data_IF_913389468005
#
_entry.id   IF_913389468005
#
_cell.length_a   1.000
_cell.length_b   1.000
_cell.length_c   1.000
_cell.angle_alpha   90.00
_cell.angle_beta   90.00
_cell.angle_gamma   90.00
#
_symmetry.space_group_name_H-M   'P 1'
#
loop_
_entity.id
_entity.type
_entity.pdbx_description
1 polymer ?
#
# COMPACT_ATOMS: atom_id res chain seq x y z
N UNK A 1 -16.67 -22.91 16.14
CA UNK A 1 -16.48 -23.35 14.83
C UNK A 1 -16.19 -22.20 14.22
N UNK A 2 -16.11 -20.90 14.08
CA UNK A 2 -15.01 -19.93 13.24
C UNK A 2 -13.60 -20.74 13.31
N UNK A 3 -12.92 -20.55 14.49
CA UNK A 3 -12.22 -21.02 14.62
C UNK A 3 -11.49 -22.66 14.41
N UNK A 4 -12.69 -23.05 14.30
CA UNK A 4 -12.81 -25.20 14.02
C UNK A 4 -12.23 -24.50 12.58
N UNK A 5 -13.04 -23.61 11.64
CA UNK A 5 -12.54 -23.79 10.04
C UNK A 5 -11.50 -23.32 9.97
N UNK A 6 -10.76 -21.95 10.46
CA UNK A 6 -9.35 -21.32 10.40
C UNK A 6 -8.27 -22.71 10.58
N UNK A 7 -8.54 -23.48 11.95
CA UNK A 7 -7.64 -24.60 11.85
C UNK A 7 -7.86 -25.55 10.85
N UNK A 8 -8.55 -25.93 10.54
CA UNK A 8 -8.55 -26.97 9.45
C UNK A 8 -7.90 -26.42 7.93
N UNK A 9 -8.86 -25.00 7.91
CA UNK A 9 -7.81 -24.19 6.44
C UNK A 9 -6.52 -24.07 6.73
N UNK A 10 -5.83 -23.57 7.74
CA UNK A 10 -4.55 -23.37 7.82
C UNK A 10 -3.71 -24.97 7.77
N UNK A 11 -4.11 -25.51 8.37
CA UNK A 11 -3.44 -27.11 8.17
C UNK A 11 -3.76 -27.66 6.71
N UNK A 12 -4.24 -27.14 5.57
CA UNK A 12 -4.80 -27.26 4.77
C UNK A 12 -5.84 -28.15 3.91
N UNK A 13 -6.57 -29.04 5.29
CA UNK A 13 -7.51 -29.61 5.22
C UNK A 13 -9.03 -29.41 4.98
N UNK A 14 -9.10 -29.07 3.19
CA UNK A 14 -9.62 -28.28 3.07
C UNK A 14 -11.24 -28.98 2.79
N UNK A 15 -10.91 -30.72 2.30
CA UNK A 15 -12.61 -31.35 2.50
C UNK A 15 -13.18 -31.56 4.08
N UNK A 16 -12.55 -31.24 5.45
CA UNK A 16 -13.11 -30.92 6.25
C UNK A 16 -13.21 -29.47 6.53
N UNK A 17 -13.13 -28.80 6.27
CA UNK A 17 -13.90 -27.35 6.09
C UNK A 17 -15.14 -27.43 5.15
N UNK A 18 -15.33 -28.17 4.12
CA UNK A 18 -16.37 -27.91 3.54
C UNK A 18 -17.55 -29.04 4.76
N UNK A 19 -17.50 -29.69 5.67
CA UNK A 19 -17.92 -30.28 7.00
C UNK A 19 -18.06 -29.37 8.06
N UNK A 20 -17.17 -28.74 8.32
CA UNK A 20 -17.68 -27.48 9.24
C UNK A 20 -18.37 -26.46 8.78
N UNK A 21 -18.26 -26.31 7.46
CA UNK A 21 -19.02 -25.18 6.78
C UNK A 21 -19.98 -25.59 6.50
N UNK A 22 -20.51 -26.90 6.34
CA UNK A 22 -22.06 -26.65 5.99
C UNK A 22 -22.93 -26.59 7.70
N UNK A 23 -22.20 -26.62 8.76
CA UNK A 23 -22.87 -26.06 9.81
C UNK A 23 -23.06 -24.93 10.06
N UNK A 24 -22.00 -24.23 9.75
CA UNK A 24 -21.87 -22.61 9.68
C UNK A 24 -22.73 -21.76 8.81
N UNK A 25 -23.11 -22.74 7.49
CA UNK A 25 -23.91 -22.21 6.87
C UNK A 25 -25.71 -22.34 7.37
N UNK A 26 -25.87 -23.16 7.81
CA UNK A 26 -27.14 -23.45 8.48
C UNK A 26 -26.94 -22.77 9.38
N UNK A 27 -26.87 -22.30 10.43
CA UNK A 27 -26.31 -21.42 11.79
C UNK A 27 -26.54 -19.47 10.62
N UNK A 28 -25.54 -19.66 9.46
CA UNK A 28 -25.69 -18.16 9.43
C UNK A 28 -27.27 -18.11 8.94
N UNK A 29 -27.50 -19.15 7.77
CA UNK A 29 -29.29 -18.61 7.57
C UNK A 29 -30.59 -18.82 8.31
N UNK A 30 -30.10 -19.63 9.81
CA UNK A 30 -31.43 -18.95 11.04
C UNK A 30 -30.75 -18.13 11.53
N UNK A 31 -29.78 -17.08 11.59
CA UNK A 31 -29.11 -16.16 12.22
C UNK A 31 -29.59 -14.92 11.49
N UNK A 32 -29.79 -15.25 10.23
CA UNK A 32 -30.50 -14.32 8.78
C UNK A 32 -31.91 -14.07 9.04
N UNK A 33 -32.25 -15.03 9.03
CA UNK A 33 -33.97 -15.61 9.83
C UNK A 33 -34.56 -14.77 10.80
N UNK A 34 -33.62 -15.13 11.82
CA UNK A 34 -33.95 -14.74 13.08
C UNK A 34 -33.60 -12.80 12.79
N UNK A 35 -33.02 -12.57 12.36
CA UNK A 35 -33.29 -10.93 12.27
C UNK A 35 -33.94 -10.53 11.29
N UNK A 36 -34.80 -11.09 10.88
CA UNK A 36 -35.81 -10.73 9.50
C UNK A 36 -36.77 -10.22 10.58
N UNK A 37 -36.90 -11.48 11.61
CA UNK A 37 -38.30 -11.36 12.52
C UNK A 37 -38.03 -10.47 13.58
N UNK A 38 -36.83 -10.49 13.64
CA UNK A 38 -36.76 -9.37 14.82
C UNK A 38 -35.55 -8.35 14.81
N UNK A 39 -36.00 -7.18 13.85
CA UNK A 39 -34.67 -6.22 13.37
C UNK A 39 -33.97 -5.49 14.47
N UNK A 40 -32.76 -5.67 14.91
CA UNK A 40 -32.16 -5.19 15.90
C UNK A 40 -31.73 -3.41 15.64
N UNK A 41 -32.48 -2.64 16.52
CA UNK A 41 -32.31 -1.33 16.52
C UNK A 41 -31.02 -0.84 16.99
N UNK A 42 -30.34 -0.19 15.72
CA UNK A 42 -28.91 0.77 15.97
C UNK A 42 -27.95 0.08 16.04
N UNK A 43 -27.32 -0.31 15.34
CA UNK A 43 -25.74 -0.91 16.46
C UNK A 43 -24.96 0.39 15.60
N UNK A 44 -24.63 0.84 16.33
CA UNK A 44 -22.88 1.53 16.11
C UNK A 44 -21.80 0.70 15.12
N UNK A 45 -21.36 1.26 14.34
CA UNK A 45 -20.97 0.83 13.53
C UNK A 45 -19.78 -0.16 13.36
N UNK A 46 -18.72 0.61 14.30
CA UNK A 46 -17.83 0.53 14.88
C UNK A 46 -18.12 -1.26 15.31
N UNK A 47 -18.97 -1.49 16.12
CA UNK A 47 -20.02 -2.61 17.31
C UNK A 47 -19.82 -3.75 16.08
N UNK A 48 -20.11 -3.64 15.06
CA UNK A 48 -20.64 -4.28 13.55
C UNK A 48 -19.97 -5.51 13.74
N UNK A 49 -18.52 -5.44 13.57
CA UNK A 49 -17.50 -6.79 13.46
C UNK A 49 -17.47 -7.25 14.56
N UNK A 50 -17.87 -7.21 15.84
CA UNK A 50 -18.11 -7.98 16.83
C UNK A 50 -19.38 -9.05 17.13
N UNK A 51 -20.13 -9.03 16.01
CA UNK A 51 -20.96 -9.80 16.19
C UNK A 51 -21.08 -11.83 15.39
N UNK A 52 -21.83 -11.97 16.39
CA UNK A 52 -22.31 -13.42 16.07
C UNK A 52 -22.27 -13.51 13.98
N UNK A 53 -23.15 -12.86 13.48
CA UNK A 53 -23.21 -12.77 12.37
C UNK A 53 -21.83 -12.67 11.70
N UNK A 54 -21.34 -11.74 11.84
CA UNK A 54 -19.75 -10.87 11.06
C UNK A 54 -19.28 -12.53 11.70
N UNK A 55 -18.75 -12.72 12.20
CA UNK A 55 -18.09 -14.80 12.87
C UNK A 55 -18.59 -15.63 12.13
N UNK A 56 -20.02 -15.63 11.46
CA UNK A 56 -20.00 -16.62 10.66
C UNK A 56 -19.82 -16.24 9.12
N UNK A 57 -19.58 -15.16 8.79
CA UNK A 57 -19.67 -14.28 7.56
C UNK A 57 -18.53 -14.52 7.33
N UNK A 58 -17.55 -14.45 7.82
CA UNK A 58 -15.95 -14.86 8.29
C UNK A 58 -15.73 -16.28 7.65
N UNK A 59 -16.57 -16.92 8.68
CA UNK A 59 -16.85 -18.49 8.59
C UNK A 59 -17.19 -19.46 6.84
N UNK A 60 -18.12 -18.21 6.58
CA UNK A 60 -18.67 -19.03 5.62
C UNK A 60 -17.72 -18.73 3.98
N UNK A 61 -16.52 -17.44 4.59
CA UNK A 61 -16.10 -16.76 3.53
C UNK A 61 -14.83 -18.29 3.16
N UNK A 62 -14.59 -18.71 4.39
CA UNK A 62 -13.73 -19.62 4.40
C UNK A 62 -14.55 -21.06 3.73
N UNK A 63 -14.92 -21.12 3.90
CA UNK A 63 -16.43 -21.97 2.93
C UNK A 63 -16.19 -21.98 1.45
N UNK A 64 -16.37 -21.12 1.16
CA UNK A 64 -15.99 -20.36 -0.42
C UNK A 64 -14.86 -20.48 -0.78
N UNK A 65 -13.55 -20.18 -0.25
CA UNK A 65 -11.82 -20.47 -0.54
C UNK A 65 -11.98 -22.26 -0.51
N UNK A 66 -12.62 -22.67 0.58
CA UNK A 66 -11.65 -23.96 0.36
C UNK A 66 -12.71 -24.66 -0.79
N UNK A 67 -13.75 -24.45 -1.14
CA UNK A 67 -14.22 -25.32 -2.23
C UNK A 67 -13.27 -24.31 -4.20
N UNK A 68 -12.94 -23.42 -3.76
CA UNK A 68 -11.61 -23.30 -4.67
C UNK A 68 -10.25 -23.82 -4.51
N UNK A 69 -10.01 -24.26 -3.42
CA UNK A 69 -9.04 -24.74 -3.56
C UNK A 69 -8.48 -26.15 -4.03
N UNK A 70 -10.23 -26.48 -3.45
CA UNK A 70 -10.97 -27.44 -4.35
C UNK A 70 -11.34 -27.71 -5.55
N UNK A 71 -10.43 -26.83 -6.47
CA UNK A 71 -11.36 -26.72 -7.82
C UNK A 71 -12.81 -26.70 -7.97
N UNK A 72 -13.44 -26.97 -7.05
CA UNK A 72 -14.74 -26.72 -7.14
C UNK A 72 -15.54 -25.43 -7.20
N UNK A 73 -15.26 -24.87 -8.34
CA UNK A 73 -15.23 -23.16 -8.93
C UNK A 73 -16.86 -22.92 -9.08
N UNK A 74 -18.01 -24.24 -9.65
CA UNK A 74 -18.73 -23.61 -8.93
C UNK A 74 -19.65 -23.77 -8.03
N UNK A 75 -19.44 -24.77 -7.01
CA UNK A 75 -19.55 -24.53 -5.36
C UNK A 75 -19.12 -23.17 -4.96
N UNK A 76 -17.85 -22.74 -5.13
CA UNK A 76 -17.54 -21.76 -4.90
C UNK A 76 -18.22 -20.63 -4.88
N UNK A 77 -18.52 -20.23 -6.52
CA UNK A 77 -19.48 -18.98 -6.36
C UNK A 77 -20.71 -19.31 -6.19
N UNK A 78 -21.76 -20.16 -5.80
CA UNK A 78 -22.81 -20.26 -5.13
C UNK A 78 -22.51 -19.86 -3.79
N UNK A 79 -21.82 -20.11 -2.79
CA UNK A 79 -21.14 -19.89 -1.85
C UNK A 79 -21.08 -18.22 -2.01
N UNK A 80 -20.18 -17.98 -2.67
CA UNK A 80 -20.07 -16.33 -3.03
C UNK A 80 -21.36 -15.20 -3.15
N UNK A 81 -21.93 -16.13 -3.94
CA UNK A 81 -23.47 -15.23 -4.50
C UNK A 81 -24.01 -15.22 -3.66
N UNK A 82 -24.79 -16.31 -2.56
CA UNK A 82 -24.98 -16.65 -1.12
C UNK A 82 -24.67 -15.20 -0.36
N UNK A 83 -23.32 -15.33 -0.15
CA UNK A 83 -22.88 -14.18 0.81
C UNK A 83 -22.99 -12.69 0.25
N UNK A 84 -23.13 -12.80 -1.22
CA UNK A 84 -23.13 -11.11 -2.05
C UNK A 84 -25.14 -11.00 -1.63
N UNK A 85 -25.72 -12.23 -1.69
CA UNK A 85 -27.23 -11.77 -1.69
C UNK A 85 -27.58 -10.98 -0.12
N UNK A 86 -26.85 -11.24 1.03
CA UNK A 86 -27.08 -10.82 2.51
C UNK A 86 -26.95 -9.68 2.41
N UNK A 87 -28.03 -8.99 3.18
CA UNK A 87 -27.98 -7.27 3.45
C UNK A 87 -26.87 -6.76 3.56
N UNK A 88 -26.62 -5.16 2.97
CA UNK A 88 -25.33 -4.83 3.12
C UNK A 88 -24.59 -4.33 4.30
N UNK A 89 -25.62 -4.15 5.29
CA UNK A 89 -26.12 -3.56 6.08
C UNK A 89 -25.51 -4.25 7.45
N UNK A 90 -25.71 -5.85 7.00
CA UNK A 90 -25.19 -6.90 7.98
C UNK A 90 -23.81 -7.00 7.83
N UNK A 91 -23.27 -7.35 6.36
CA UNK A 91 -22.18 -7.31 5.87
C UNK A 91 -21.26 -6.45 5.39
N UNK A 92 -20.05 -6.81 6.28
CA UNK A 92 -19.10 -5.05 6.27
C UNK A 92 -18.43 -4.85 5.02
N UNK A 93 -18.64 -3.77 4.46
CA UNK A 93 -17.99 -3.35 2.86
C UNK A 93 -16.83 -4.00 2.23
N UNK A 94 -15.46 -4.23 3.23
CA UNK A 94 -14.64 -4.93 2.85
C UNK A 94 -15.16 -6.35 2.46
N UNK A 95 -15.62 -7.43 2.95
CA UNK A 95 -15.96 -8.38 3.23
C UNK A 95 -16.80 -8.29 1.67
N UNK A 96 -17.67 -7.98 1.09
CA UNK A 96 -18.42 -7.47 0.46
C UNK A 96 -17.23 -7.49 -0.93
N UNK A 97 -16.09 -6.97 -0.86
CA UNK A 97 -15.56 -6.32 -2.07
C UNK A 97 -14.65 -7.33 -2.28
N UNK A 98 -14.10 -8.28 -1.40
CA UNK A 98 -13.55 -9.77 -1.68
C UNK A 98 -14.53 -10.85 -2.02
N UNK A 99 -15.97 -10.76 -1.63
CA UNK A 99 -16.62 -11.63 -2.18
C UNK A 99 -17.36 -11.94 -3.70
N UNK A 100 -17.46 -9.93 -4.48
CA UNK A 100 -17.77 -9.89 -5.69
C UNK A 100 -16.40 -10.17 -6.51
N UNK A 101 -15.25 -9.43 -5.87
CA UNK A 101 -13.84 -9.93 -6.43
C UNK A 101 -13.50 -11.12 -6.85
N UNK A 102 -13.66 -12.27 -5.54
CA UNK A 102 -13.44 -14.11 -6.25
C UNK A 102 -14.68 -14.40 -6.77
N UNK A 103 -15.91 -13.86 -6.71
CA UNK A 103 -16.71 -14.30 -7.86
C UNK A 103 -16.23 -14.46 -9.26
N UNK A 104 -16.52 -12.65 -9.55
CA UNK A 104 -16.04 -12.44 -10.89
C UNK A 104 -14.49 -12.82 -11.62
N UNK A 105 -13.58 -13.17 -10.85
CA UNK A 105 -12.47 -14.11 -10.88
C UNK A 105 -12.46 -14.87 -11.04
N UNK A 106 -13.96 -15.79 -10.78
CA UNK A 106 -14.27 -17.54 -10.72
C UNK A 106 -14.91 -17.51 -12.10
N UNK A 107 -15.77 -16.66 -11.97
CA UNK A 107 -16.38 -16.64 -13.34
C UNK A 107 -15.87 -16.50 -14.80
N UNK A 108 -15.29 -15.14 -14.82
CA UNK A 108 -14.25 -15.05 -15.80
C UNK A 108 -13.23 -16.43 -16.37
N UNK A 109 -12.39 -16.58 -15.32
CA UNK A 109 -11.24 -17.04 -15.37
C UNK A 109 -11.08 -18.72 -15.46
N UNK A 110 -12.23 -19.35 -14.59
CA UNK A 110 -12.32 -20.99 -14.07
C UNK A 110 -13.23 -21.41 -14.69
N UNK A 111 -14.72 -20.52 -14.66
CA UNK A 111 -15.93 -20.62 -15.23
C UNK A 111 -16.33 -20.78 -16.71
N UNK A 112 -15.35 -19.80 -17.06
CA UNK A 112 -15.43 -19.10 -18.36
C UNK A 112 -16.90 -18.99 -18.90
N UNK A 113 -17.32 -18.16 -18.04
CA UNK A 113 -18.86 -17.43 -17.80
C UNK A 113 -18.85 -16.14 -17.95
N UNK A 114 -17.71 -15.15 -18.98
CA UNK A 114 -17.58 -13.76 -18.82
C UNK A 114 -18.51 -12.80 -18.79
N UNK A 115 -20.01 -13.04 -19.70
CA UNK A 115 -21.25 -12.54 -19.58
C UNK A 115 -21.61 -12.45 -17.84
N UNK A 116 -21.35 -13.48 -16.84
CA UNK A 116 -21.96 -13.63 -15.44
C UNK A 116 -21.07 -12.28 -14.51
N UNK A 117 -19.32 -12.25 -14.81
CA UNK A 117 -18.80 -11.61 -14.69
C UNK A 117 -19.02 -9.69 -14.69
N UNK A 118 -19.34 -9.77 -15.76
CA UNK A 118 -19.46 -8.60 -16.13
C UNK A 118 -21.03 -7.86 -15.44
N UNK A 119 -22.12 -8.85 -15.56
CA UNK A 119 -23.24 -8.88 -14.83
C UNK A 119 -22.66 -8.19 -13.21
N UNK A 120 -21.91 -9.22 -12.46
CA UNK A 120 -21.90 -9.07 -10.74
C UNK A 120 -20.53 -7.46 -10.82
N UNK A 121 -19.79 -7.31 -11.82
CA UNK A 121 -19.00 -6.49 -12.32
C UNK A 121 -19.97 -4.74 -11.68
N UNK A 122 -21.15 -5.07 -12.95
CA UNK A 122 -21.98 -4.00 -13.08
C UNK A 122 -22.35 -3.26 -11.79
N UNK A 123 -23.29 -4.53 -10.93
CA UNK A 123 -23.82 -4.80 -9.83
C UNK A 123 -22.20 -3.33 -8.57
N UNK A 124 -21.26 -4.11 -9.00
CA UNK A 124 -20.46 -3.39 -7.99
C UNK A 124 -19.99 -2.13 -8.29
N UNK A 125 -20.38 -1.45 -9.64
CA UNK A 125 -19.70 -0.41 -10.08
C UNK A 125 -21.08 0.54 -10.09
N UNK A 126 -22.11 0.15 -9.70
CA UNK A 126 -23.31 1.29 -9.38
C UNK A 126 -23.49 1.09 -7.75
N UNK A 127 -22.97 0.46 -7.05
CA UNK A 127 -22.76 0.48 -5.70
C UNK A 127 -22.14 1.54 -5.06
N UNK A 128 -22.64 2.52 -4.88
CA UNK A 128 -21.66 3.77 -4.15
C UNK A 128 -21.20 3.17 -2.55
N UNK A 129 -21.91 2.30 -2.22
CA UNK A 129 -20.91 1.92 -0.94
C UNK A 129 -20.14 1.16 -1.20
N UNK A 130 -19.44 1.19 -2.01
CA UNK A 130 -17.74 0.47 -2.46
C UNK A 130 -16.98 1.90 -2.58
N UNK A 131 -15.84 2.10 -2.53
CA UNK A 131 -14.81 2.28 -2.86
C UNK A 131 -14.37 2.83 -4.00
N UNK A 132 -14.02 3.69 -4.73
CA UNK A 132 -13.44 4.44 -5.97
C UNK A 132 -12.63 3.04 -6.43
N UNK A 133 -11.50 3.10 -5.39
CA UNK A 133 -10.14 2.24 -5.81
C UNK A 133 -10.69 0.33 -6.35
N UNK A 134 -11.40 0.51 -4.82
CA UNK A 134 -12.53 -1.47 -5.79
C UNK A 134 -12.85 -1.08 -6.64
N UNK A 135 -13.95 -0.34 -7.10
CA UNK A 135 -14.42 -0.06 -8.13
C UNK A 135 -14.02 0.15 -9.39
N UNK A 136 -12.99 0.53 -9.47
CA UNK A 136 -12.02 0.72 -10.71
C UNK A 136 -11.32 -0.33 -11.08
N UNK A 137 -10.43 -1.14 -9.91
CA UNK A 137 -10.01 -2.39 -9.98
C UNK A 137 -11.16 -3.97 -10.61
N UNK A 138 -12.37 -3.35 -9.97
CA UNK A 138 -12.87 -4.41 -10.73
C UNK A 138 -13.67 -3.77 -12.52
N UNK A 139 -13.55 -2.65 -12.46
CA UNK A 139 -13.33 -2.38 -14.26
C UNK A 139 -12.21 -2.83 -14.94
N UNK A 140 -11.09 -2.37 -14.11
CA UNK A 140 -10.01 -2.92 -14.98
C UNK A 140 -9.61 -4.15 -15.32
N UNK A 141 -9.96 -5.22 -14.45
CA UNK A 141 -10.05 -7.06 -14.37
C UNK A 141 -10.93 -6.80 -15.49
N UNK A 142 -12.58 -6.65 -15.02
CA UNK A 142 -13.08 -7.42 -16.05
C UNK A 142 -12.85 -6.71 -17.82
N UNK A 143 -12.17 -5.88 -17.72
CA UNK A 143 -11.91 -5.07 -19.15
C UNK A 143 -10.63 -6.22 -19.71
N UNK A 144 -9.78 -6.90 -18.84
CA UNK A 144 -8.89 -7.80 -19.36
C UNK A 144 -9.49 -8.99 -19.61
N UNK A 145 -10.78 -9.58 -19.48
CA UNK A 145 -11.48 -10.61 -20.33
C UNK A 145 -11.93 -10.49 -21.16
N UNK A 146 -10.71 -11.31 -22.22
CA UNK A 146 -11.19 -11.29 -23.72
C UNK A 146 -12.79 -12.30 -23.64
N UNK A 147 -13.33 -10.86 -24.34
CA UNK A 147 -14.82 -10.88 -24.09
C UNK A 147 -15.50 -11.08 -25.96
N UNK A 148 -16.52 -12.28 -26.08
CA UNK A 148 -16.91 -12.61 -27.30
C UNK A 148 -18.32 -11.54 -27.30
N UNK A 149 -18.75 -10.97 -26.42
CA UNK A 149 -19.77 -10.12 -26.89
C UNK A 149 -19.64 -8.68 -26.64
N UNK A 150 -19.38 -7.79 -28.04
CA UNK A 150 -19.28 -6.45 -27.85
C UNK A 150 -20.03 -5.78 -27.19
N UNK A 151 -21.86 -6.20 -26.83
CA UNK A 151 -22.94 -5.13 -26.27
C UNK A 151 -22.55 -4.98 -24.71
N UNK A 152 -22.32 -6.20 -24.25
CA UNK A 152 -21.83 -6.05 -22.93
C UNK A 152 -20.44 -5.14 -22.14
N UNK A 153 -19.62 -5.32 -23.06
CA UNK A 153 -18.46 -4.63 -23.35
C UNK A 153 -18.95 -3.17 -23.11
N UNK A 154 -19.71 -2.42 -24.05
CA UNK A 154 -20.14 -0.92 -24.52
C UNK A 154 -21.31 -0.96 -23.39
N UNK A 155 -22.02 -1.58 -22.71
CA UNK A 155 -23.12 -1.22 -21.88
C UNK A 155 -21.99 -1.19 -20.62
N UNK A 156 -21.09 -1.78 -20.33
CA UNK A 156 -20.20 -1.41 -18.60
C UNK A 156 -19.20 -0.21 -18.60
N UNK A 157 -18.85 0.25 -19.95
CA UNK A 157 -18.05 0.90 -20.10
C UNK A 157 -18.68 2.05 -20.59
N UNK A 158 -20.01 2.34 -20.79
CA UNK A 158 -20.63 3.57 -20.33
C UNK A 158 -20.99 3.68 -18.95
N UNK A 159 -21.85 2.88 -18.13
CA UNK A 159 -21.87 2.99 -16.84
C UNK A 159 -20.67 3.53 -15.39
N UNK A 160 -19.63 3.04 -16.04
CA UNK A 160 -18.44 2.70 -15.75
C UNK A 160 -17.85 4.54 -15.72
N UNK A 161 -18.28 5.07 -16.95
CA UNK A 161 -17.53 6.49 -17.18
C UNK A 161 -18.30 7.33 -16.47
N UNK A 162 -19.83 6.73 -16.64
CA UNK A 162 -20.25 7.51 -15.61
C UNK A 162 -20.20 7.59 -14.26
N UNK A 163 -20.49 6.58 -13.67
CA UNK A 163 -20.13 6.67 -12.46
C UNK A 163 -18.75 6.81 -11.98
N UNK A 164 -17.79 6.54 -12.63
CA UNK A 164 -16.35 7.33 -12.15
C UNK A 164 -16.39 8.65 -11.99
N UNK A 165 -16.82 9.89 -13.05
CA UNK A 165 -16.30 10.94 -13.28
C UNK A 165 -16.82 11.39 -11.93
N UNK A 166 -17.90 11.13 -11.44
CA UNK A 166 -17.93 11.64 -9.87
C UNK A 166 -17.26 11.55 -8.34
N UNK A 167 -16.18 10.84 -8.95
CA UNK A 167 -15.37 10.50 -7.91
C UNK A 167 -13.92 10.18 -8.13
N UNK A 168 -13.29 11.21 -8.89
CA UNK A 168 -11.76 11.34 -9.57
C UNK A 168 -11.05 12.19 -8.51
N UNK A 169 -10.04 11.33 -7.64
CA UNK A 169 -9.06 11.77 -6.67
C UNK A 169 -7.72 12.31 -7.46
N UNK A 170 -7.52 11.34 -8.73
CA UNK A 170 -6.04 11.46 -9.38
C UNK A 170 -6.57 12.28 -10.65
N UNK A 171 -6.54 13.95 -11.03
CA UNK A 171 -6.42 14.75 -11.86
C UNK A 171 -4.95 15.35 -12.08
N UNK A 172 -4.29 14.42 -11.43
CA UNK A 172 -2.50 15.51 -11.64
C UNK A 172 -1.95 14.62 -12.41
N UNK A 173 -0.97 14.58 -13.11
CA UNK A 173 -0.38 13.86 -14.14
C UNK A 173 1.06 13.66 -12.88
N UNK A 174 1.08 12.08 -12.83
CA UNK A 174 2.49 11.49 -11.81
C UNK A 174 3.25 11.61 -12.82
N UNK A 175 4.35 12.20 -12.47
CA UNK A 175 5.71 12.00 -13.19
C UNK A 175 6.11 10.66 -13.05
N UNK A 176 7.03 10.08 -13.96
CA UNK A 176 7.90 8.89 -14.29
C UNK A 176 9.40 8.96 -14.44
N UNK A 177 10.31 8.35 -13.65
CA UNK A 177 11.76 9.07 -13.75
C UNK A 177 12.40 7.35 -13.71
N UNK A 178 12.47 7.13 -15.36
CA UNK A 178 13.55 6.30 -15.86
C UNK A 178 15.07 5.82 -15.27
N UNK A 179 15.11 5.33 -14.33
CA UNK A 179 16.75 4.91 -13.83
C UNK A 179 17.35 3.50 -14.30
N UNK A 180 18.19 3.08 -14.80
CA UNK A 180 19.23 2.47 -14.69
C UNK A 180 20.03 1.49 -14.29
N UNK A 181 19.95 -0.28 -13.97
CA UNK A 181 21.05 -0.38 -12.93
C UNK A 181 21.37 -2.19 -13.54
N UNK A 182 22.35 -2.17 -13.69
CA UNK A 182 23.19 -3.77 -14.05
C UNK A 182 22.04 -4.73 -13.37
N UNK A 183 21.74 -5.75 -14.13
CA UNK A 183 21.51 -6.94 -13.86
C UNK A 183 22.41 -8.34 -13.30
N UNK A 184 22.24 -8.96 -12.57
CA UNK A 184 23.53 -9.75 -12.31
C UNK A 184 23.04 -11.25 -13.34
N UNK A 185 22.34 -11.68 -13.62
CA UNK A 185 21.39 -12.09 -14.56
C UNK A 185 20.17 -12.10 -15.37
N UNK A 186 19.55 -12.35 -16.58
CA UNK A 186 17.97 -12.31 -16.74
C UNK A 186 17.96 -13.77 -16.49
N UNK A 187 17.16 -13.61 -15.46
CA UNK A 187 16.15 -15.01 -14.82
C UNK A 187 15.34 -15.29 -16.15
N UNK A 188 15.35 -16.40 -16.42
CA UNK A 188 14.62 -17.03 -17.47
C UNK A 188 12.96 -17.43 -16.43
N UNK A 189 12.15 -16.27 -16.18
CA UNK A 189 10.99 -17.20 -15.47
C UNK A 189 9.87 -16.17 -14.45
N UNK A 190 8.67 -16.08 -14.86
CA UNK A 190 7.85 -14.83 -14.09
C UNK A 190 7.88 -14.90 -12.71
N UNK A 191 8.97 -15.58 -11.86
CA UNK A 191 8.60 -15.77 -10.56
C UNK A 191 9.84 -15.75 -9.66
N UNK A 192 11.30 -15.42 -10.21
CA UNK A 192 12.24 -15.01 -9.91
C UNK A 192 12.70 -13.45 -9.74
N UNK A 193 12.92 -12.85 -8.18
CA UNK A 193 13.37 -11.78 -8.49
C UNK A 193 14.12 -11.15 -8.70
N UNK A 194 14.46 -10.05 -9.44
CA UNK A 194 15.06 -9.62 -10.05
C UNK A 194 16.29 -9.23 -9.53
N UNK A 195 17.25 -9.25 -9.55
CA UNK A 195 18.51 -9.15 -9.07
C UNK A 195 19.46 -8.14 -9.38
N UNK A 196 19.94 -6.98 -8.85
CA UNK A 196 20.63 -5.79 -9.15
C UNK A 196 21.90 -6.13 -8.71
N UNK A 197 23.06 -4.97 -9.58
CA UNK A 197 24.08 -5.41 -9.41
C UNK A 197 25.14 -3.51 -8.84
N UNK A 198 25.42 -3.28 -8.10
CA UNK A 198 25.98 -2.23 -7.67
C UNK A 198 27.92 -2.71 -7.46
N UNK A 199 28.54 -2.27 -8.85
CA UNK A 199 29.84 -2.66 -8.33
C UNK A 199 30.67 -1.60 -7.51
N UNK A 200 31.49 -2.49 -6.33
CA UNK A 200 31.93 -1.68 -5.29
C UNK A 200 34.01 -2.39 -5.76
N UNK A 201 34.35 -1.36 -5.67
CA UNK A 201 35.80 -1.24 -5.76
C UNK A 201 37.05 -2.90 -5.63
N UNK A 202 36.63 -3.48 -4.52
CA UNK A 202 36.84 -5.09 -4.85
C UNK A 202 35.41 -5.70 -4.05
N UNK A 203 33.97 -5.37 -4.33
CA UNK A 203 32.77 -6.51 -4.12
C UNK A 203 32.02 -6.27 -5.27
N UNK A 204 30.85 -6.95 -5.30
CA UNK A 204 29.67 -6.50 -5.61
C UNK A 204 28.26 -6.48 -4.61
N UNK A 205 27.49 -5.75 -4.08
CA UNK A 205 26.86 -5.57 -3.92
C UNK A 205 25.44 -6.23 -4.68
N UNK A 206 24.60 -7.10 -3.90
CA UNK A 206 22.97 -7.16 -4.60
C UNK A 206 21.90 -6.39 -3.90
N UNK A 207 21.68 -4.91 -4.13
CA UNK A 207 20.45 -4.91 -3.45
C UNK A 207 18.89 -5.05 -4.02
N UNK A 208 18.11 -4.74 -3.16
CA UNK A 208 17.06 -4.76 -3.75
C UNK A 208 17.07 -3.06 -5.00
N UNK A 209 15.10 -3.60 -5.42
CA UNK A 209 15.30 -2.31 -6.52
C UNK A 209 14.77 -1.15 -6.14
N UNK A 210 14.77 -1.12 -4.42
CA UNK A 210 14.32 0.33 -3.74
C UNK A 210 15.87 1.16 -3.10
N UNK A 211 16.78 0.08 -2.63
CA UNK A 211 18.28 0.39 -2.54
C UNK A 211 18.68 0.96 -3.84
N UNK A 212 18.70 0.47 -4.73
CA UNK A 212 18.89 0.68 -5.96
C UNK A 212 18.29 2.45 -6.26
N UNK A 213 17.08 2.81 -6.36
CA UNK A 213 16.37 3.80 -6.67
C UNK A 213 17.49 5.41 -5.19
N UNK A 214 17.45 4.77 -4.22
CA UNK A 214 17.75 5.14 -3.22
C UNK A 214 19.35 6.06 -3.39
N UNK A 215 19.69 5.23 -3.98
CA UNK A 215 21.80 5.47 -4.24
C UNK A 215 21.25 6.40 -5.45
N UNK A 216 20.62 5.98 -6.49
CA UNK A 216 20.21 6.89 -7.53
C UNK A 216 19.93 8.81 -6.79
N UNK A 217 19.11 8.35 -6.20
CA UNK A 217 18.26 10.16 -5.67
C UNK A 217 19.80 10.87 -4.75
N UNK A 218 20.64 10.04 -3.79
CA UNK A 218 21.13 10.37 -3.30
C UNK A 218 22.29 10.73 -4.23
N UNK A 219 22.91 9.71 -5.18
CA UNK A 219 23.92 10.48 -6.40
C UNK A 219 23.85 11.31 -7.19
N UNK A 220 22.83 11.44 -7.92
CA UNK A 220 22.34 11.74 -8.96
C UNK A 220 21.65 13.03 -8.82
N UNK A 221 20.54 12.90 -7.82
CA UNK A 221 19.77 14.02 -7.49
C UNK A 221 19.71 14.90 -6.44
N UNK A 222 21.19 14.31 -5.38
CA UNK A 222 21.85 15.12 -4.31
C UNK A 222 20.80 15.03 -2.83
N UNK A 223 19.64 14.01 -2.64
CA UNK A 223 19.28 14.22 -1.43
C UNK A 223 20.55 13.40 -1.07
N UNK A 224 20.05 13.99 0.41
CA UNK A 224 21.59 13.45 1.63
C UNK A 224 21.36 12.45 2.50
N UNK A 225 20.18 11.90 2.63
CA UNK A 225 19.45 11.21 3.36
C UNK A 225 17.83 10.59 2.45
N UNK A 226 18.02 9.53 2.50
CA UNK A 226 16.59 8.48 2.29
C UNK A 226 16.31 7.46 2.45
N UNK A 227 14.90 7.05 2.96
CA UNK A 227 14.73 5.99 3.92
C UNK A 227 13.37 5.25 2.84
N UNK A 228 13.73 3.74 2.47
CA UNK A 228 12.54 2.37 2.10
C UNK A 228 11.92 2.80 3.54
N UNK A 229 10.34 3.08 3.64
CA UNK A 229 9.97 3.21 4.88
C UNK A 229 8.19 2.84 4.76
N UNK A 230 7.70 2.24 3.64
CA UNK A 230 6.00 1.74 3.05
C UNK A 230 5.64 2.31 3.82
N UNK A 231 5.37 3.94 4.39
CA UNK A 231 4.53 4.80 4.68
C UNK A 231 4.79 4.68 6.58
N UNK A 232 5.76 4.00 7.02
CA UNK A 232 6.18 4.30 8.76
C UNK A 232 6.00 5.74 9.01
N UNK A 233 6.97 6.21 7.93
CA UNK A 233 7.44 8.06 8.70
C UNK A 233 6.24 8.70 8.60
N UNK A 234 5.06 8.36 7.62
CA UNK A 234 4.07 9.52 7.55
C UNK A 234 2.87 9.03 8.89
N UNK A 235 3.19 7.45 9.10
CA UNK A 235 2.07 7.68 10.27
C UNK A 235 2.75 7.51 11.53
N UNK A 236 4.19 8.09 11.33
CA UNK A 236 4.71 8.28 13.30
C UNK A 236 4.13 9.91 13.49
N UNK A 237 4.33 10.50 12.15
CA UNK A 237 4.51 11.84 12.05
C UNK A 237 2.91 11.94 12.13
N UNK A 238 1.71 11.59 11.77
CA UNK A 238 0.44 11.61 12.17
C UNK A 238 0.19 11.27 13.67
N UNK A 239 0.68 9.87 13.89
CA UNK A 239 0.65 9.36 15.00
C UNK A 239 1.24 10.46 16.77
N UNK A 240 2.08 10.75 16.27
CA UNK A 240 3.06 11.33 17.46
C UNK A 240 2.64 12.87 17.19
N UNK A 241 2.19 13.70 15.97
CA UNK A 241 1.77 14.93 16.11
C UNK A 241 0.19 15.44 16.30
N UNK A 242 -0.48 14.57 15.97
CA UNK A 242 -2.15 14.49 16.60
C UNK A 242 -2.52 12.97 17.30
N UNK A 243 -1.46 13.04 18.72
CA UNK A 243 -1.43 11.75 19.23
C UNK A 243 -2.88 12.40 20.26
N UNK A 244 -3.29 13.31 20.94
CA UNK A 244 -4.23 13.84 21.84
C UNK A 244 -5.62 13.65 20.61
N UNK A 245 -5.72 13.68 19.51
CA UNK A 245 -6.89 14.11 18.87
C UNK A 245 -7.47 12.25 18.05
N UNK A 246 -6.60 11.62 17.89
CA UNK A 246 -6.21 10.10 17.66
C UNK A 246 -6.90 9.16 19.09
N UNK A 247 -6.82 9.72 20.15
CA UNK A 247 -6.30 8.98 21.67
C UNK A 247 -7.11 9.46 22.43
N UNK A 248 -8.36 10.31 21.81
CA UNK A 248 -9.28 11.24 22.56
C UNK A 248 -10.46 9.93 23.37
N UNK A 249 -10.20 10.18 24.77
CA UNK A 249 -10.85 9.57 25.86
C UNK A 249 -12.41 9.85 25.89
N UNK A 250 -12.57 10.80 25.54
CA UNK A 250 -14.02 11.77 25.66
C UNK A 250 -14.71 10.99 23.98
N UNK A 251 -14.28 10.61 23.53
CA UNK A 251 -15.04 10.19 22.45
C UNK A 251 -16.51 9.04 23.34
N UNK A 252 -17.27 8.76 22.97
CA UNK A 252 -18.23 7.45 23.75
C UNK A 252 -18.12 6.26 22.73
N UNK A 253 -17.77 5.20 23.63
CA UNK A 253 -18.54 4.07 22.83
C UNK A 253 -16.89 3.59 21.84
N UNK A 254 -16.02 4.27 22.24
CA UNK A 254 -14.84 3.64 20.97
C UNK A 254 -13.48 3.06 22.11
N UNK A 255 -13.62 3.29 23.16
CA UNK A 255 -13.05 2.88 24.49
C UNK A 255 -13.76 2.21 25.45
N UNK A 256 -13.67 0.81 24.91
CA UNK A 256 -14.21 -0.11 25.82
C UNK A 256 -13.36 -1.17 27.11
N UNK A 257 -12.42 -0.80 26.97
CA UNK A 257 -10.88 -1.83 27.56
C UNK A 257 -9.80 -1.04 27.74
N UNK A 258 -9.00 -1.21 28.84
CA UNK A 258 -7.45 -0.36 29.02
C UNK A 258 -6.40 -0.79 28.10
N UNK A 259 -6.84 -2.17 27.47
CA UNK A 259 -5.70 -2.82 26.76
C UNK A 259 -5.81 -2.38 25.04
N UNK A 260 -7.03 -1.53 24.93
CA UNK A 260 -7.16 -0.64 23.66
C UNK A 260 -5.85 -0.66 23.31
N UNK A 261 -5.37 -0.80 21.37
CA UNK A 261 -4.14 0.03 21.18
C UNK A 261 -4.55 1.37 20.19
N UNK A 262 -6.29 1.35 20.41
CA UNK A 262 -6.73 2.69 18.93
C UNK A 262 -8.24 2.30 19.53
N UNK A 263 -8.86 3.38 19.03
CA UNK A 263 -10.19 3.64 19.37
C UNK A 263 -11.06 2.68 18.34
N UNK A 264 -12.08 2.31 18.99
CA UNK A 264 -13.13 1.02 18.09
C UNK A 264 -13.27 2.11 16.22
N UNK A 265 -13.37 3.20 16.51
CA UNK A 265 -13.64 3.97 15.08
C UNK A 265 -12.57 3.87 14.28
N UNK A 266 -11.43 4.03 14.68
CA UNK A 266 -10.25 3.94 13.92
C UNK A 266 -10.52 3.72 12.21
N UNK A 267 -11.04 2.35 12.12
CA UNK A 267 -10.66 1.83 10.88
C UNK A 267 -12.34 1.36 10.88
N UNK A 268 -13.54 2.80 11.16
CA UNK A 268 -14.86 2.72 10.76
C UNK A 268 -14.88 3.86 9.47
N UNK A 269 -14.46 3.66 8.59
CA UNK A 269 -15.05 4.74 7.39
C UNK A 269 -14.73 6.06 7.49
N UNK A 270 -15.90 7.28 7.50
CA UNK A 270 -15.55 8.59 7.65
C UNK A 270 -15.59 8.57 9.55
N UNK A 271 -16.13 7.58 10.77
CA UNK A 271 -16.45 7.95 11.75
C UNK A 271 -15.20 8.32 12.19
N UNK A 272 -14.37 7.77 12.52
CA UNK A 272 -13.23 8.44 13.00
C UNK A 272 -12.84 10.29 13.07
N UNK A 273 -12.98 10.45 11.75
CA UNK A 273 -13.10 12.15 11.62
C UNK A 273 -14.59 12.82 12.13
N UNK A 274 -15.71 12.41 11.63
CA UNK A 274 -16.66 13.02 12.02
C UNK A 274 -16.74 13.23 13.62
N UNK A 275 -16.32 11.87 14.70
CA UNK A 275 -16.32 12.08 15.72
C UNK A 275 -15.23 13.38 16.28
N UNK A 276 -14.05 13.46 15.83
CA UNK A 276 -13.44 14.37 15.86
C UNK A 276 -13.02 15.93 15.04
N UNK A 277 -14.01 15.87 14.34
CA UNK A 277 -13.14 17.02 13.83
C UNK A 277 -13.30 18.66 14.05
N UNK A 278 -13.69 18.81 15.03
CA UNK A 278 -13.54 19.96 15.78
C UNK A 278 -12.35 19.74 16.25
N UNK A 279 -11.79 18.84 16.78
CA UNK A 279 -10.12 19.02 17.24
C UNK A 279 -9.48 18.71 16.60
N UNK A 280 -9.72 17.65 15.49
CA UNK A 280 -8.91 17.35 14.33
C UNK A 280 -8.28 19.10 13.53
N UNK A 281 -9.86 19.74 13.14
CA UNK A 281 -9.59 21.16 12.77
C UNK A 281 -8.81 22.24 13.38
N UNK A 282 -9.48 22.25 15.07
CA UNK A 282 -8.64 23.01 15.87
C UNK A 282 -6.78 23.00 15.74
N UNK A 283 -6.33 21.38 15.35
CA UNK A 283 -5.13 20.90 15.61
C UNK A 283 -4.68 21.36 14.19
N UNK A 284 -5.16 21.48 13.38
CA UNK A 284 -4.74 21.77 12.11
C UNK A 284 -4.64 23.24 12.24
N UNK A 285 -5.51 24.25 12.40
CA UNK A 285 -5.18 25.43 12.60
C UNK A 285 -4.30 26.07 13.18
N UNK A 286 -4.13 25.04 14.49
CA UNK A 286 -2.42 25.40 15.36
C UNK A 286 -1.32 24.75 14.22
N UNK A 287 -1.09 24.01 13.45
CA UNK A 287 -0.28 23.49 12.78
C UNK A 287 0.09 24.25 11.84
N UNK A 288 -0.47 24.87 11.20
CA UNK A 288 -0.21 26.00 10.15
C UNK A 288 0.25 27.23 10.42
N UNK A 289 0.38 27.90 11.96
CA UNK A 289 0.42 28.87 12.37
C UNK A 289 2.08 28.82 12.54
N UNK A 290 2.33 26.95 13.27
CA UNK A 290 3.49 27.25 14.01
C UNK A 290 5.00 27.26 13.21
N UNK A 291 5.86 27.29 13.63
CA UNK A 291 6.94 27.75 13.09
C UNK A 291 7.54 26.23 12.87
N UNK A 292 8.58 25.84 12.09
CA UNK A 292 8.82 24.61 11.52
C UNK A 292 9.52 23.60 13.00
N UNK A 293 10.28 24.77 14.04
CA UNK A 293 11.55 24.59 15.39
C UNK A 293 10.31 24.10 16.26
N UNK A 294 8.97 24.42 16.12
CA UNK A 294 7.75 24.76 16.96
C UNK A 294 6.95 22.94 17.16
N UNK A 295 6.91 22.78 15.74
CA UNK A 295 6.41 21.84 15.39
C UNK A 295 7.54 20.74 15.92
N UNK A 296 8.61 20.58 15.48
CA UNK A 296 9.31 19.53 15.86
C UNK A 296 9.69 19.61 17.68
N UNK A 297 9.37 20.79 18.03
CA UNK A 297 9.31 20.91 19.30
C UNK A 297 8.25 19.79 19.83
N UNK A 298 6.97 20.06 19.75
CA UNK A 298 5.97 19.17 19.90
C UNK A 298 6.30 17.63 19.75
N UNK A 299 6.77 17.04 18.00
CA UNK A 299 7.17 16.07 17.97
C UNK A 299 8.15 15.37 19.08
N UNK A 300 8.93 16.18 19.62
CA UNK A 300 10.44 15.51 20.56
C UNK A 300 9.39 15.31 21.77
N UNK A 301 8.47 15.92 22.14
CA UNK A 301 7.99 15.96 23.04
C UNK A 301 6.55 14.87 23.06
N UNK A 302 5.91 14.40 22.14
CA UNK A 302 5.00 13.37 22.03
C UNK A 302 5.99 12.16 21.77
N UNK A 303 7.06 12.10 21.23
CA UNK A 303 7.90 11.30 21.55
C UNK A 303 8.53 10.68 23.09
N UNK A 304 8.93 11.77 23.73
CA UNK A 304 9.72 11.06 24.74
C UNK A 304 8.22 10.53 25.80
N UNK A 305 7.06 11.17 25.66
CA UNK A 305 5.71 10.71 26.48
C UNK A 305 5.46 9.70 25.65
N UNK A 306 5.29 9.37 24.93
CA UNK A 306 4.78 8.12 24.29
C UNK A 306 5.82 7.08 23.38
N UNK A 307 6.73 6.65 23.73
CA UNK A 307 7.70 6.19 22.97
C UNK A 307 7.24 4.74 23.91
N UNK A 308 7.60 3.94 22.53
CA UNK A 308 7.13 2.12 22.99
C UNK A 308 5.81 1.92 23.25
N UNK A 309 4.61 2.71 23.27
CA UNK A 309 3.26 2.64 23.52
C UNK A 309 2.65 1.82 22.43
N UNK A 310 2.11 0.40 22.55
CA UNK A 310 1.65 -0.13 21.02
C UNK A 310 0.21 0.85 20.43
N UNK A 311 0.49 1.60 19.70
CA UNK A 311 -0.12 2.68 19.00
C UNK A 311 -0.31 2.51 17.50
N UNK A 312 -0.55 3.50 16.59
CA UNK A 312 0.20 3.63 14.82
C UNK A 312 0.98 3.58 14.36
N UNK A 313 1.82 3.99 15.88
CA UNK A 313 3.27 4.22 15.38
C UNK A 313 4.06 2.92 15.58
N UNK A 314 4.61 2.74 14.49
CA UNK A 314 5.83 1.44 14.57
C UNK A 314 7.13 2.02 14.92
N UNK A 315 7.15 1.88 16.32
CA UNK A 315 8.36 2.36 17.19
C UNK A 315 9.72 1.46 16.55
N UNK A 316 9.57 0.61 15.96
CA UNK A 316 10.63 -0.31 16.11
C UNK A 316 11.23 0.07 14.16
N UNK A 317 10.73 1.03 13.39
CA UNK A 317 11.32 1.17 12.56
C UNK A 317 12.09 2.55 12.69
N UNK A 318 12.25 3.11 13.96
CA UNK A 318 12.94 4.16 14.20
C UNK A 318 13.62 4.02 15.17
N UNK A 319 15.23 4.25 15.12
CA UNK A 319 15.84 4.27 16.18
C UNK A 319 15.60 5.53 17.77
N UNK A 320 15.32 6.78 16.94
CA UNK A 320 15.06 8.17 17.48
C UNK A 320 14.30 9.09 17.07
N UNK A 321 13.59 9.76 17.46
CA UNK A 321 12.94 11.06 16.19
C UNK A 321 13.91 11.55 15.98
N UNK A 322 14.84 11.74 15.71
CA UNK A 322 15.74 12.90 14.85
C UNK A 322 15.63 13.04 13.12
N UNK A 323 15.28 11.86 12.82
CA UNK A 323 14.68 11.60 11.59
C UNK A 323 13.88 12.29 11.18
N UNK A 324 13.00 11.83 12.15
CA UNK A 324 11.44 12.51 11.43
C UNK A 324 11.71 14.12 11.82
N UNK A 325 11.98 14.73 12.70
CA UNK A 325 12.49 15.88 12.83
C UNK A 325 13.67 16.73 11.41
N UNK A 326 14.27 16.24 11.42
CA UNK A 326 14.81 16.10 9.90
C UNK A 326 14.19 16.30 9.08
N UNK A 327 13.33 15.11 8.70
CA UNK A 327 11.75 14.93 7.38
C UNK A 327 11.10 16.78 7.50
N UNK A 328 10.71 16.88 8.48
CA UNK A 328 10.05 18.51 9.11
C UNK A 328 10.86 19.78 8.81
N UNK A 329 11.79 19.54 8.60
CA UNK A 329 12.58 20.55 8.17
C UNK A 329 12.50 20.87 6.73
N UNK A 330 11.59 20.16 6.34
CA UNK A 330 11.95 20.25 4.82
C UNK A 330 10.29 20.46 4.37
N UNK A 331 10.03 20.24 5.33
CA UNK A 331 8.20 20.95 5.23
C UNK A 331 7.64 21.81 5.98
N UNK A 332 6.80 22.57 5.59
CA UNK A 332 5.50 23.15 6.21
C UNK A 332 4.54 22.34 6.92
N UNK A 333 3.34 23.77 7.84
CA UNK A 333 2.98 22.84 8.35
C UNK A 333 1.05 22.81 7.78
N UNK A 334 1.24 23.29 6.49
CA UNK A 334 0.07 23.87 5.13
C UNK A 334 0.52 21.87 4.85
N UNK A 335 1.52 21.81 4.54
CA UNK A 335 1.68 20.30 3.85
C UNK A 335 1.35 19.18 4.41
N UNK A 336 1.62 19.38 6.06
CA UNK A 336 1.05 18.45 7.03
C UNK A 336 0.10 18.15 7.22
N UNK A 337 -0.68 19.47 7.68
CA UNK A 337 -1.75 19.35 7.28
C UNK A 337 -3.05 18.60 6.26
N UNK A 338 -2.35 18.69 5.21
CA UNK A 338 -3.05 18.05 3.88
C UNK A 338 -2.95 16.56 3.89
N UNK A 339 -1.38 16.10 4.70
CA UNK A 339 -1.44 14.68 4.40
C UNK A 339 -2.63 14.36 5.61
N UNK A 340 -2.42 15.08 6.86
CA UNK A 340 -2.92 14.54 7.98
C UNK A 340 -5.05 14.05 7.99
N UNK A 341 -5.29 15.33 7.26
CA UNK A 341 -6.72 15.58 6.69
C UNK A 341 -7.24 14.29 5.90
N UNK A 342 -6.17 13.79 5.00
CA UNK A 342 -6.14 12.95 4.33
C UNK A 342 -6.68 11.07 5.00
N UNK A 343 -5.55 11.46 6.31
CA UNK A 343 -5.53 9.90 6.97
C UNK A 343 -6.66 10.20 8.02
N UNK A 344 -6.93 11.27 8.55
CA UNK A 344 -8.12 11.11 9.15
C UNK A 344 -9.15 11.09 8.81
N UNK A 345 -9.46 11.80 7.78
CA UNK A 345 -10.95 11.67 6.80
C UNK A 345 -11.45 10.02 6.40
N UNK A 346 -10.41 8.92 6.48
CA UNK A 346 -10.73 7.83 5.95
C UNK A 346 -9.91 7.04 6.50
N UNK A 347 -9.09 7.07 7.84
CA UNK A 347 -7.65 5.91 8.33
C UNK A 347 -7.68 4.80 7.36
N UNK A 348 -8.44 4.09 7.56
CA UNK A 348 -8.87 2.46 7.10
C UNK A 348 -8.34 2.38 5.36
N UNK A 349 -9.05 3.79 4.43
CA UNK A 349 -8.73 3.74 3.27
C UNK A 349 -7.15 4.18 3.04
N UNK A 350 -6.99 4.98 3.71
CA UNK A 350 -5.48 5.90 3.61
C UNK A 350 -4.15 5.23 4.15
N UNK A 351 -4.16 4.95 5.25
CA UNK A 351 -2.95 4.29 5.98
C UNK A 351 -2.48 3.67 5.23
N UNK A 352 -1.98 2.67 4.14
CA UNK A 352 -1.95 2.12 3.16
C UNK A 352 -1.53 2.28 1.95
N UNK A 353 -0.43 1.67 1.11
CA UNK A 353 -0.71 2.13 -0.93
C UNK A 353 0.31 3.74 -0.22
N UNK A 354 1.44 4.17 0.44
CA UNK A 354 2.37 5.24 0.53
C UNK A 354 3.26 4.65 -0.68
N UNK A 355 3.94 5.29 -0.87
CA UNK A 355 5.36 5.55 -1.88
C UNK A 355 6.43 4.84 -1.34
N UNK A 356 7.12 3.73 -1.84
CA UNK A 356 8.16 3.33 -0.94
C UNK A 356 8.97 4.07 -0.44
N UNK A 357 9.89 5.05 -1.18
CA UNK A 357 11.11 5.91 -0.51
C UNK A 357 9.93 7.34 0.20
N UNK A 358 10.87 7.56 0.63
CA UNK A 358 11.24 9.35 1.28
C UNK A 358 12.61 9.90 0.96
N UNK A 359 12.99 10.79 0.35
CA UNK A 359 14.08 11.44 0.11
C UNK A 359 14.36 12.59 0.47
N UNK A 360 15.23 13.34 1.14
CA UNK A 360 15.34 14.81 1.34
C UNK A 360 16.71 15.18 1.91
N UNK A 361 16.72 16.35 1.81
CA UNK A 361 18.04 17.62 2.20
C UNK A 361 17.98 18.77 3.36
N UNK A 362 18.08 18.54 3.96
CA UNK A 362 17.54 19.68 4.98
C UNK A 362 18.69 20.94 4.59
N UNK A 363 19.58 20.57 4.13
CA UNK A 363 20.23 22.25 3.78
C UNK A 363 19.63 23.13 2.31
N UNK A 364 18.73 22.17 1.67
CA UNK A 364 18.20 22.84 0.44
C UNK A 364 16.39 22.85 0.97
N UNK A 365 16.18 22.40 1.83
CA UNK A 365 14.49 22.23 2.24
C UNK A 365 14.13 21.37 1.44
N UNK A 366 14.64 20.29 0.64
CA UNK A 366 13.78 19.64 -0.44
C UNK A 366 13.45 18.13 0.32
N UNK A 367 12.29 17.88 -0.12
CA UNK A 367 11.60 16.40 0.04
C UNK A 367 11.09 16.04 -1.30
N UNK A 368 11.22 14.63 -1.52
CA UNK A 368 10.56 13.57 -2.43
C UNK A 368 10.07 12.15 -1.88
N UNK A 369 8.90 12.42 -2.42
CA UNK A 369 8.77 10.70 -2.17
C UNK A 369 8.75 9.87 -3.82
N UNK A 370 9.02 9.00 -3.76
CA UNK A 370 9.13 7.58 -4.97
C UNK A 370 8.84 6.66 -4.45
N UNK A 371 7.68 6.18 -5.40
CA UNK A 371 7.21 4.44 -6.00
C UNK A 371 8.17 4.11 -6.57
N UNK A 372 8.94 3.03 -6.18
CA UNK A 372 9.65 2.41 -6.66
C UNK A 372 9.22 1.11 -7.76
N UNK A 373 9.45 0.94 -8.80
CA UNK A 373 8.74 -0.24 -9.69
C UNK A 373 9.73 -0.82 -10.65
N UNK A 374 9.76 -2.17 -10.46
CA UNK A 374 10.91 -2.94 -11.19
C UNK A 374 10.02 -3.52 -12.40
N UNK A 375 10.74 -4.05 -13.47
CA UNK A 375 10.07 -4.34 -14.90
C UNK A 375 9.05 -5.32 -14.28
N UNK A 376 8.04 -5.09 -15.53
CA UNK A 376 6.46 -5.83 -14.89
C UNK A 376 5.87 -5.19 -14.23
N UNK A 377 6.44 -4.50 -12.64
CA UNK A 377 5.39 -3.98 -11.54
C UNK A 377 4.65 -2.91 -11.99
N UNK A 378 3.34 -2.71 -11.56
CA UNK A 378 2.52 -1.75 -11.62
C UNK A 378 2.08 -0.94 -10.68
N UNK A 379 1.81 0.15 -10.62
CA UNK A 379 1.08 1.00 -9.59
C UNK A 379 -0.79 0.71 -9.39
N UNK A 380 -1.04 0.17 -7.83
CA UNK A 380 -1.87 -0.11 -7.53
C UNK A 380 -2.30 1.60 -7.22
N UNK A 381 -4.25 1.33 -7.51
CA UNK A 381 -4.86 2.98 -7.53
C UNK A 381 -4.57 3.19 -6.30
N UNK A 382 -4.45 2.69 -4.76
CA UNK A 382 -4.19 3.22 -3.80
C UNK A 382 -2.48 4.48 -3.37
N UNK A 383 -1.88 3.56 -4.52
CA UNK A 383 -0.30 4.29 -4.76
C UNK A 383 -0.53 5.40 -5.11
N UNK A 384 -1.28 5.29 -6.96
CA UNK A 384 -1.95 6.52 -7.26
C UNK A 384 -2.46 7.53 -6.86
N UNK A 385 -2.83 7.43 -5.84
CA UNK A 385 -3.68 8.43 -5.36
C UNK A 385 -2.64 8.52 -3.89
N UNK A 386 -1.95 8.53 -3.19
CA UNK A 386 -0.91 8.63 -2.63
C UNK A 386 -0.38 9.94 -2.98
N UNK A 387 0.28 9.46 -4.30
CA UNK A 387 1.45 10.17 -5.38
C UNK A 387 0.65 11.76 -5.57
N UNK A 388 -0.84 11.55 -6.42
CA UNK A 388 -1.27 12.73 -6.67
C UNK A 388 -1.45 13.44 -5.18
N UNK A 389 -1.82 12.78 -4.27
CA UNK A 389 -2.24 13.95 -3.09
C UNK A 389 -0.65 14.44 -2.77
N UNK A 390 0.24 13.34 -2.78
CA UNK A 390 1.51 14.29 -2.15
C UNK A 390 2.05 15.63 -3.54
N UNK A 391 1.93 15.41 -4.32
CA UNK A 391 1.70 16.98 -5.56
C UNK A 391 0.50 17.69 -5.14
N UNK A 392 -0.12 17.48 -5.02
CA UNK A 392 -1.55 18.47 -4.37
C UNK A 392 -0.87 19.09 -3.40
N UNK A 393 -0.03 18.36 -2.61
CA UNK A 393 0.10 19.10 -1.25
C UNK A 393 1.50 20.01 -1.07
N UNK A 394 1.87 19.80 -2.39
CA UNK A 394 3.40 20.84 -2.61
C UNK A 394 4.75 19.76 -2.53
N UNK A 395 4.60 18.50 -1.92
CA UNK A 395 5.90 17.50 -2.25
C UNK A 395 5.87 17.17 -3.56
N UNK A 396 7.17 16.60 -3.79
CA UNK A 396 7.32 16.28 -4.93
C UNK A 396 7.25 14.84 -4.88
N UNK A 397 6.22 14.13 -5.84
CA UNK A 397 6.49 12.78 -6.03
C UNK A 397 6.22 12.35 -7.16
N UNK A 398 6.76 10.81 -7.26
CA UNK A 398 7.40 10.13 -9.27
C UNK A 398 6.98 8.83 -8.63
N UNK A 399 7.32 8.05 -10.00
CA UNK A 399 7.27 6.51 -10.00
C UNK A 399 8.56 6.50 -10.63
N UNK A 400 9.54 5.97 -9.99
CA UNK A 400 10.86 5.31 -10.07
C UNK A 400 10.87 4.07 -10.69
N UNK A 401 11.04 4.20 -12.18
CA UNK A 401 11.02 3.18 -13.00
C UNK A 401 12.52 2.29 -12.98
N UNK A 402 12.79 1.53 -12.59
CA UNK A 402 14.18 0.63 -12.32
C UNK A 402 13.90 -0.21 -13.47
N UNK A 403 14.83 0.09 -14.64
CA UNK A 403 15.03 -1.05 -16.00
C UNK A 403 16.56 -1.86 -15.55
N UNK A 404 16.68 -3.08 -16.01
CA UNK A 404 17.62 -3.69 -15.79
C UNK A 404 18.26 -3.21 -17.22
N UNK A 405 19.96 -3.37 -17.18
CA UNK A 405 20.79 -2.87 -18.44
C UNK A 405 21.66 -4.25 -17.95
N UNK A 406 22.16 -5.06 -19.74
CA UNK A 406 22.70 -5.82 -19.52
C UNK A 406 24.04 -5.57 -19.30
N UNK A 407 25.19 -6.37 -18.69
CA UNK A 407 26.71 -6.23 -18.26
C UNK A 407 27.66 -6.13 -19.91
N UNK A 408 26.98 -6.67 -20.80
CA UNK A 408 27.21 -6.34 -22.30
C UNK A 408 27.54 -4.44 -22.32
N UNK A 409 26.26 -3.92 -22.21
CA UNK A 409 26.27 -2.51 -22.12
C UNK A 409 26.89 -1.64 -21.39
N UNK A 410 27.57 -2.01 -20.65
CA UNK A 410 28.26 -1.26 -19.39
C UNK A 410 30.02 -1.51 -20.10
N UNK A 411 30.66 -2.29 -21.08
CA UNK A 411 31.87 -2.32 -21.63
C UNK A 411 32.36 -0.91 -22.50
N UNK A 412 31.08 -0.36 -22.98
CA UNK A 412 31.51 0.98 -24.05
C UNK A 412 31.55 2.63 -22.59
N UNK A 413 30.96 2.15 -21.87
CA UNK A 413 30.67 3.28 -20.76
C UNK A 413 31.97 3.53 -19.80
N UNK A 414 32.35 2.41 -19.49
CA UNK A 414 32.96 2.13 -18.26
C UNK A 414 34.91 2.53 -18.61
N UNK A 415 34.75 2.27 -19.96
CA UNK A 415 36.04 2.11 -20.42
C UNK A 415 36.75 3.46 -20.85
N UNK A 416 35.27 4.20 -21.58
CA UNK A 416 35.89 5.84 -21.64
C UNK A 416 35.58 6.67 -20.62
N UNK A 417 35.12 6.75 -19.71
CA UNK A 417 35.22 7.68 -18.33
C UNK A 417 36.56 7.35 -17.87
N UNK A 418 37.18 6.12 -17.87
CA UNK A 418 38.47 6.27 -17.60
C UNK A 418 40.07 6.67 -18.02
N UNK A 419 39.65 6.55 -19.64
CA UNK A 419 40.84 7.01 -20.55
C UNK A 419 40.52 8.69 -20.98
N UNK A 420 39.80 9.10 -20.61
CA UNK A 420 39.53 10.40 -20.84
C UNK A 420 39.98 11.38 -19.80
N UNK A 421 40.47 10.71 -18.27
CA UNK A 421 41.11 11.29 -17.52
C UNK A 421 42.24 11.26 -17.41
N UNK A 422 42.71 9.84 -18.56
CA UNK A 422 44.54 10.11 -18.21
C UNK A 422 46.05 10.35 -19.35
N UNK A 423 44.68 11.31 -20.09
CA UNK A 423 45.86 12.10 -21.14
C UNK A 423 46.14 13.58 -20.78
N UNK A 424 46.93 13.89 -19.25
CA UNK A 424 47.00 15.35 -20.01
C UNK A 424 49.35 14.79 -20.06
N UNK A 425 49.46 14.82 -20.91
CA UNK A 425 50.96 15.24 -21.52
C UNK A 425 51.20 15.42 -20.20
N UNK A 426 52.62 14.95 -19.90
CA UNK A 426 54.16 15.16 -19.90
C UNK A 426 55.29 14.69 -20.94
N UNK A 427 55.93 15.71 -21.51
CA UNK A 427 56.92 15.92 -22.05
C UNK A 427 58.66 15.53 -21.56
N UNK A 428 59.73 15.18 -22.20
CA UNK A 428 61.12 15.61 -21.71
C UNK A 428 61.19 13.85 -20.75
N UNK A 429 62.19 13.16 -22.12
CA UNK A 429 63.77 13.57 -22.56
C UNK A 429 64.65 12.71 -21.31
N UNK A 430 65.02 11.59 -21.97
CA UNK A 430 66.79 10.89 -21.32
C UNK A 430 66.60 10.08 -20.34
N UNK A 431 67.30 9.10 -19.89
CA UNK A 431 68.37 8.35 -20.41
C UNK A 431 68.62 6.74 -20.06
N UNK A 432 69.05 6.05 -20.78
CA UNK A 432 69.61 4.65 -20.88
C UNK A 432 70.25 3.90 -19.75
N UNK A 433 70.14 3.09 -18.78
CA UNK A 433 71.24 1.63 -18.62
C UNK A 433 70.13 1.01 -18.56
N UNK A 434 70.67 -0.53 -19.07
CA UNK A 434 70.41 -1.77 -18.73
C UNK A 434 71.69 -2.23 -17.47
N UNK A 435 71.53 -2.88 -16.64
CA UNK A 435 71.95 -4.23 -16.07
C UNK A 435 71.68 -4.33 -14.84
N UNK A 436 71.90 -5.96 -14.94
CA UNK A 436 71.86 -6.88 -13.94
C UNK A 436 71.47 -7.57 -12.47
N UNK A 437 70.50 -8.59 -12.98
CA UNK A 437 71.42 -9.91 -12.04
C UNK A 437 71.25 -10.04 -10.69
N UNK A 438 70.45 -10.34 -10.05
CA UNK A 438 70.76 -11.41 -8.83
C UNK A 438 69.15 -12.19 -7.65
N UNK A 439 69.30 -13.33 -8.06
CA UNK A 439 68.51 -13.92 -6.47
C UNK A 439 69.30 -13.45 -5.66
N UNK A 440 67.73 -13.37 -5.08
CA UNK A 440 67.78 -14.68 -3.59
C UNK A 440 66.51 -14.32 -2.43
N UNK A 441 65.64 -15.44 -2.14
CA UNK A 441 65.45 -15.98 -1.09
C UNK A 441 64.79 -15.00 0.18
N UNK A 442 63.59 -14.95 0.17
CA UNK A 442 62.52 -15.48 1.20
C UNK A 442 61.08 -15.57 0.88
#
# INVERSE_FOLDING_TARGET
LENEMWNCWNSKKYTVCLHVGSRIRHLLDEELRLLSEKPCSVRLVHYQNFTAIVSLLRASTVLAQAFEKLKMYDKANAEFEHLISIDCQLAPAHRRSFWYERAILNYGRHLKLPKKAFELAADVIQDNTFDYYFRQRIYDRVMQMNLVDEDCEKQLAANIQTALDETIEIDVEIPEKVISALLLSKSMGTSVKTVFVIPQEHQFSCPNVEAVALNYYHQEEHFSKGLHSEGSVWLALFGLLCWNEIYDSTVEDVWISRYQTYPLDLYVGEMFWINRQKTFEKKFETLQCLSVQDIQSMLRASWREHEGINSIVKWDAFESSEMLEEILSCMDGRMLVKLFGRLASNFKRHSSGFPDLVVWNVQSRDIKVAEVKGPGDRLSWKQKAWLSHFIKSGIHAEVCLVKGCSSKALSTATVNATLSRGRKRVHGEEEEEEEDIFDNHN
#
